data_IF_993403718314
#
_entry.id   IF_993403718314
#
_cell.length_a   1.000
_cell.length_b   1.000
_cell.length_c   1.000
_cell.angle_alpha   90.00
_cell.angle_beta   90.00
_cell.angle_gamma   90.00
#
_symmetry.space_group_name_H-M   'P 1'
#
loop_
_entity.id
_entity.type
_entity.pdbx_description
1 polymer ?
#
# COMPACT_ATOMS: atom_id res chain seq x y z
N UNK A 1 -4.25 -5.50 1.30
CA UNK A 1 -4.44 -3.40 0.58
C UNK A 1 -2.99 -2.83 0.72
N UNK A 2 -2.86 -1.98 0.22
CA UNK A 2 -1.68 -1.06 -0.39
C UNK A 2 -1.96 0.10 0.21
N UNK A 3 -0.60 0.85 1.10
CA UNK A 3 -1.32 1.96 1.90
C UNK A 3 -0.06 2.64 1.14
N UNK A 4 0.15 4.17 1.48
CA UNK A 4 1.66 4.84 0.53
C UNK A 4 2.78 4.52 1.79
N UNK A 5 2.41 4.67 2.70
CA UNK A 5 3.61 4.47 3.82
C UNK A 5 3.00 3.83 5.34
N UNK A 6 4.01 3.51 6.41
CA UNK A 6 2.90 3.80 7.76
C UNK A 6 2.50 4.53 8.04
N UNK A 7 3.42 5.76 8.08
CA UNK A 7 2.56 7.05 8.90
C UNK A 7 0.98 7.27 8.59
N UNK A 8 0.55 6.78 7.15
CA UNK A 8 -0.55 7.10 6.46
C UNK A 8 -1.65 6.33 7.10
N UNK A 9 -1.14 4.88 7.60
CA UNK A 9 -2.04 3.90 8.23
C UNK A 9 -2.88 4.48 9.21
N UNK A 10 -2.92 4.76 9.72
CA UNK A 10 -4.11 5.61 11.07
C UNK A 10 -5.07 6.25 10.46
N UNK A 11 -5.09 7.04 9.36
CA UNK A 11 -5.71 7.56 8.49
C UNK A 11 -6.98 6.76 7.64
N UNK A 12 -6.06 5.94 7.27
CA UNK A 12 -6.94 4.66 6.42
C UNK A 12 -7.68 4.05 7.35
N UNK A 13 -7.80 3.81 8.40
CA UNK A 13 -8.04 2.54 9.29
C UNK A 13 -9.56 3.45 9.71
N UNK A 14 -9.09 4.91 10.03
CA UNK A 14 -10.28 6.01 10.61
C UNK A 14 -11.29 6.13 9.60
N UNK A 15 -10.99 5.92 7.54
CA UNK A 15 -12.14 5.88 6.71
C UNK A 15 -12.53 5.00 6.47
N UNK A 16 -12.35 3.53 7.09
CA UNK A 16 -13.40 2.88 7.48
C UNK A 16 -13.84 2.64 8.20
N UNK A 17 -13.33 2.85 9.71
CA UNK A 17 -14.17 3.21 10.28
C UNK A 17 -15.40 4.16 10.35
N UNK A 18 -15.63 5.49 9.40
CA UNK A 18 -16.19 6.43 9.27
C UNK A 18 -17.17 5.65 8.29
N UNK A 19 -16.72 5.13 7.23
CA UNK A 19 -17.88 4.71 6.05
C UNK A 19 -18.43 3.02 6.29
N UNK A 20 -18.40 3.00 7.88
CA UNK A 20 -19.31 1.82 8.50
C UNK A 20 -18.92 0.68 8.15
N UNK A 21 -17.50 0.15 7.65
CA UNK A 21 -16.70 -0.75 7.64
C UNK A 21 -15.61 -0.92 8.57
N UNK A 22 -15.49 -1.27 10.07
CA UNK A 22 -14.81 -1.46 11.64
C UNK A 22 -14.03 -2.36 10.74
N UNK A 23 -14.37 -3.62 10.65
CA UNK A 23 -13.87 -4.52 9.98
C UNK A 23 -12.46 -4.85 9.11
N UNK A 24 -12.57 -3.67 7.82
CA UNK A 24 -11.60 -3.86 7.28
C UNK A 24 -10.52 -2.89 7.87
N UNK A 25 -10.85 -1.97 8.84
CA UNK A 25 -9.72 -1.18 9.65
C UNK A 25 -9.07 -2.11 10.99
N UNK A 26 -9.47 -3.32 11.52
CA UNK A 26 -9.29 -4.12 12.19
C UNK A 26 -8.19 -4.92 11.36
N UNK A 27 -8.38 -5.50 9.85
CA UNK A 27 -7.59 -6.44 9.03
C UNK A 27 -6.31 -5.24 8.78
N UNK A 28 -6.60 -4.38 8.36
CA UNK A 28 -5.23 -3.43 8.30
C UNK A 28 -4.55 -3.34 9.46
N UNK A 29 -4.57 -3.80 10.64
CA UNK A 29 -3.74 -3.92 11.85
C UNK A 29 -3.46 -5.17 12.08
N UNK A 30 -3.80 -6.27 11.41
CA UNK A 30 -3.87 -7.55 11.62
C UNK A 30 -3.33 -8.30 10.70
N UNK A 31 -3.95 -8.71 9.01
CA UNK A 31 -3.26 -8.97 7.79
C UNK A 31 -2.01 -8.33 7.04
N UNK A 32 -1.77 -8.85 6.46
CA UNK A 32 -0.52 -8.22 5.58
C UNK A 32 -0.92 -7.38 4.54
N UNK A 33 -0.33 -5.88 4.94
CA UNK A 33 -0.35 -5.04 3.86
C UNK A 33 0.71 -4.33 3.32
N UNK A 34 0.74 -3.82 2.18
CA UNK A 34 1.87 -3.28 1.86
C UNK A 34 2.34 -2.14 1.48
N UNK A 35 3.16 -1.14 2.45
CA UNK A 35 3.89 -0.19 1.67
C UNK A 35 4.18 0.23 0.69
N UNK A 36 3.71 0.99 -0.22
CA UNK A 36 4.24 1.13 -1.65
C UNK A 36 5.72 1.86 -1.42
N UNK A 37 6.08 2.57 -0.71
CA UNK A 37 7.00 3.43 -0.78
C UNK A 37 8.38 2.15 0.07
N UNK A 38 8.19 1.24 0.93
CA UNK A 38 8.94 0.32 1.46
C UNK A 38 9.02 -1.13 0.18
N UNK A 39 7.89 -0.98 -0.27
CA UNK A 39 8.08 -1.98 -1.95
C UNK A 39 8.58 -1.49 -2.77
N UNK A 40 8.51 -0.61 -2.96
CA UNK A 40 9.24 0.34 -4.30
C UNK A 40 10.69 -0.01 -3.73
N UNK A 41 11.72 0.37 -2.64
CA UNK A 41 12.82 0.36 -2.29
C UNK A 41 13.38 -0.84 -2.41
N UNK A 42 12.57 -1.75 -1.73
CA UNK A 42 12.81 -3.37 -1.94
C UNK A 42 12.92 -4.11 -3.37
N UNK A 43 11.91 -3.64 -4.13
CA UNK A 43 12.01 -3.95 -5.31
C UNK A 43 13.16 -3.21 -6.28
N UNK A 44 13.45 -2.29 -6.25
CA UNK A 44 14.61 -1.28 -7.09
C UNK A 44 16.29 -1.84 -6.71
N UNK A 45 16.25 -2.02 -5.06
CA UNK A 45 17.72 -2.78 -5.03
C UNK A 45 17.49 -4.02 -5.02
N UNK A 46 16.83 -5.02 -5.80
CA UNK A 46 16.74 -6.11 -6.63
C UNK A 46 17.26 -6.14 -7.58
N UNK A 47 16.72 -4.79 -8.25
CA UNK A 47 17.71 -4.50 -9.69
C UNK A 47 16.42 -4.69 -10.77
N UNK A 48 14.88 -4.73 -10.05
CA UNK A 48 13.94 -4.06 -10.98
C UNK A 48 13.75 -2.52 -11.53
N UNK A 49 13.21 -2.44 -12.64
CA UNK A 49 12.64 -0.93 -13.13
C UNK A 49 11.07 -1.02 -12.23
N UNK A 50 10.83 -0.38 -11.65
CA UNK A 50 9.58 -0.30 -10.91
C UNK A 50 9.04 1.19 -11.31
N UNK A 51 7.42 0.66 -11.11
CA UNK A 51 6.30 1.79 -11.76
C UNK A 51 5.51 2.06 -10.79
N UNK A 52 4.70 3.23 -10.44
CA UNK A 52 4.05 3.32 -9.44
C UNK A 52 2.86 3.99 -9.95
N UNK A 53 1.38 3.94 -9.32
CA UNK A 53 0.32 4.33 -10.30
C UNK A 53 -1.10 4.64 -9.07
N UNK A 54 -1.08 5.95 -8.73
CA UNK A 54 -2.30 5.95 -7.84
C UNK A 54 -3.47 6.52 -8.41
N UNK A 55 -4.36 5.43 -8.39
CA UNK A 55 -5.61 4.78 -9.09
C UNK A 55 -6.41 6.14 -7.83
N UNK A 56 -6.21 5.46 -6.66
CA UNK A 56 -7.47 6.86 -5.78
C UNK A 56 -6.88 6.96 -4.76
N UNK A 57 -7.39 7.62 -3.76
CA UNK A 57 -6.96 7.71 -2.11
C UNK A 57 -6.41 6.64 -1.60
N UNK A 58 -6.73 5.60 -1.78
CA UNK A 58 -6.87 4.26 -1.07
C UNK A 58 -5.97 2.87 -2.21
N UNK A 59 -6.14 3.22 -3.31
CA UNK A 59 -5.68 2.42 -4.54
C UNK A 59 -4.16 2.65 -5.00
N UNK A 60 -3.48 1.44 -5.18
CA UNK A 60 -2.26 1.78 -5.69
C UNK A 60 -2.24 0.64 -6.88
N UNK A 61 -0.98 1.09 -7.84
CA UNK A 61 -0.37 -0.01 -8.36
C UNK A 61 1.00 -0.48 -8.82
N UNK A 62 1.46 -1.61 -8.19
CA UNK A 62 3.10 -1.33 -8.66
C UNK A 62 3.18 -2.71 -9.60
N UNK A 63 3.94 -2.27 -10.77
CA UNK A 63 4.64 -3.11 -11.59
C UNK A 63 6.05 -2.78 -11.62
N UNK A 64 6.53 -4.37 -11.07
CA UNK A 64 7.76 -4.73 -11.47
C UNK A 64 8.05 -5.09 -12.49
N UNK A 65 9.37 -4.72 -13.26
CA UNK A 65 9.47 -4.83 -14.41
C UNK A 65 11.13 -5.88 -14.30
N UNK A 66 11.45 -6.88 -14.89
CA UNK A 66 12.87 -7.37 -14.43
C UNK A 66 13.75 -6.82 -15.49
N UNK A 67 15.14 -5.77 -16.23
CA UNK A 67 15.48 -5.13 -17.09
C UNK A 67 16.14 -6.88 -17.58
N UNK A 68 15.78 -7.16 -19.16
CA UNK A 68 16.77 -8.00 -19.90
C UNK A 68 17.91 -8.47 -19.63
#
# INVERSE_FOLDING_TARGET
LMIADQASEPRVQQHFRDIGQPEVAEDIDEEFFWYVDSAQAGLAALGFQVQIERFSALSWGIAALKPD
#
